data_IF_583492719507
#
_entry.id   IF_583492719507
#
_cell.length_a   1.000
_cell.length_b   1.000
_cell.length_c   1.000
_cell.angle_alpha   90.00
_cell.angle_beta   90.00
_cell.angle_gamma   90.00
#
_symmetry.space_group_name_H-M   'P 1'
#
loop_
_entity.id
_entity.type
_entity.pdbx_description
1 polymer ?
#
# COMPACT_ATOMS: atom_id res chain seq x y z
N UNK A 1 8.15 -15.75 -10.05
CA UNK A 1 8.87 -15.86 -9.24
C UNK A 1 9.32 -17.75 -8.79
N UNK A 2 8.01 -17.86 -8.50
CA UNK A 2 7.70 -19.40 -8.21
C UNK A 2 7.93 -20.09 -9.51
N UNK A 3 7.83 -20.56 -10.83
CA UNK A 3 7.73 -20.89 -11.75
C UNK A 3 8.93 -21.06 -12.17
N UNK A 4 10.47 -19.67 -11.80
CA UNK A 4 11.26 -19.87 -11.79
C UNK A 4 12.70 -21.03 -10.50
N UNK A 5 11.71 -20.93 -9.76
CA UNK A 5 12.11 -21.51 -8.61
C UNK A 5 12.05 -23.14 -8.67
N UNK A 6 11.02 -23.37 -9.02
CA UNK A 6 10.39 -24.64 -9.78
C UNK A 6 11.30 -25.25 -10.87
N UNK A 7 11.50 -24.39 -12.09
CA UNK A 7 12.15 -24.38 -13.02
C UNK A 7 13.73 -24.85 -12.65
N UNK A 8 14.10 -24.22 -11.60
CA UNK A 8 15.47 -24.72 -10.96
C UNK A 8 15.83 -25.60 -10.20
N UNK A 9 14.42 -26.61 -9.61
CA UNK A 9 14.39 -27.67 -8.58
C UNK A 9 14.71 -27.13 -7.23
N UNK A 10 14.90 -25.69 -6.82
CA UNK A 10 15.30 -24.98 -6.01
C UNK A 10 14.33 -25.13 -4.66
N UNK A 11 15.22 -25.38 -3.50
CA UNK A 11 14.51 -25.99 -2.26
C UNK A 11 14.00 -24.33 -1.43
N UNK A 12 14.01 -23.51 -2.06
CA UNK A 12 13.61 -22.13 -1.26
C UNK A 12 12.09 -21.89 -1.23
N UNK A 13 11.70 -21.68 -0.09
CA UNK A 13 10.23 -20.95 0.28
C UNK A 13 10.09 -19.71 -1.08
N UNK A 14 9.02 -19.38 -1.11
CA UNK A 14 8.23 -18.30 -2.02
C UNK A 14 8.18 -17.61 -0.51
N UNK A 15 8.53 -16.57 -0.54
CA UNK A 15 7.72 -15.15 1.02
C UNK A 15 7.81 -13.73 0.18
N UNK A 16 6.63 -13.48 0.62
CA UNK A 16 5.74 -11.99 -0.33
C UNK A 16 5.32 -11.06 0.95
N UNK A 17 6.33 -9.73 0.77
CA UNK A 17 5.87 -8.64 1.50
C UNK A 17 4.64 -8.40 1.12
N UNK A 18 3.76 -8.28 1.72
CA UNK A 18 2.24 -7.90 1.44
C UNK A 18 1.56 -6.39 1.98
N UNK A 19 2.48 -5.99 2.94
CA UNK A 19 2.21 -5.16 3.87
C UNK A 19 1.57 -3.99 3.16
N UNK A 20 1.88 -3.61 1.88
CA UNK A 20 1.06 -2.45 1.71
C UNK A 20 0.20 -2.68 0.76
N UNK A 21 0.34 -4.33 -0.12
CA UNK A 21 -0.90 -4.35 -1.11
C UNK A 21 -1.92 -5.54 -1.12
N UNK A 22 -1.87 -5.68 0.52
CA UNK A 22 -3.05 -6.49 0.53
C UNK A 22 -4.21 -5.60 0.82
N UNK A 23 -5.45 -6.31 0.27
CA UNK A 23 -6.70 -5.70 0.32
C UNK A 23 -6.72 -4.79 -0.69
N UNK A 24 -5.69 -4.45 -1.32
CA UNK A 24 -5.62 -3.02 -2.40
C UNK A 24 -5.30 -3.51 -3.68
N UNK A 25 -4.48 -4.75 -3.58
CA UNK A 25 -3.66 -5.13 -4.70
C UNK A 25 -4.21 -6.72 -5.13
N UNK A 26 -4.84 -7.01 -5.76
CA UNK A 26 -5.05 -8.37 -6.27
C UNK A 26 -3.65 -9.11 -6.04
N UNK A 27 -3.90 -10.09 -4.63
CA UNK A 27 -2.64 -10.88 -4.55
C UNK A 27 -3.50 -12.49 -4.10
N UNK A 28 -2.91 -13.55 -4.70
CA UNK A 28 -3.61 -14.86 -4.84
C UNK A 28 -2.44 -15.66 -4.51
N UNK A 29 -2.36 -15.93 -3.10
CA UNK A 29 -1.77 -16.51 -2.16
C UNK A 29 -1.36 -18.10 -3.20
N UNK A 30 -2.61 -18.98 -2.54
CA UNK A 30 -2.78 -20.50 -3.27
C UNK A 30 -2.22 -20.53 -4.74
N UNK A 31 -3.23 -20.15 -5.35
CA UNK A 31 -2.66 -19.94 -6.89
C UNK A 31 -1.66 -19.48 -7.60
N UNK A 32 -0.89 -18.51 -6.76
CA UNK A 32 0.45 -17.90 -7.37
C UNK A 32 1.35 -18.77 -6.16
N UNK A 33 1.00 -19.82 -5.63
CA UNK A 33 2.03 -20.64 -4.83
C UNK A 33 3.03 -20.08 -3.96
N UNK A 34 2.59 -19.32 -3.60
CA UNK A 34 2.74 -18.39 -2.10
C UNK A 34 3.34 -19.38 -0.75
N UNK A 35 4.41 -19.74 -0.45
CA UNK A 35 4.24 -19.90 1.31
C UNK A 35 4.76 -19.48 2.11
N UNK A 36 4.75 -17.99 2.32
CA UNK A 36 4.66 -17.08 3.14
C UNK A 36 4.44 -15.35 2.80
N UNK A 37 3.06 -15.04 3.23
CA UNK A 37 2.40 -13.67 3.21
C UNK A 37 2.86 -12.87 4.50
N UNK A 38 3.75 -11.84 4.36
CA UNK A 38 3.52 -11.31 5.71
C UNK A 38 2.26 -9.84 5.14
N UNK A 39 1.79 -9.22 6.52
CA UNK A 39 1.01 -8.24 6.33
C UNK A 39 0.73 -7.56 7.80
N UNK A 40 -0.08 -6.36 7.11
CA UNK A 40 -0.25 -5.54 8.48
C UNK A 40 -1.65 -5.18 8.41
N UNK A 41 -1.78 -4.31 9.75
CA UNK A 41 -3.37 -3.65 9.83
C UNK A 41 -3.46 -2.16 9.45
N UNK A 42 -2.71 -1.38 9.17
CA UNK A 42 -2.71 -0.20 8.90
C UNK A 42 -2.62 0.33 7.59
N UNK A 43 -2.42 -0.50 6.26
CA UNK A 43 -2.31 -0.46 4.71
C UNK A 43 -3.79 -0.65 4.53
N UNK A 44 -3.92 -1.72 3.46
CA UNK A 44 -5.25 -1.55 2.75
C UNK A 44 -6.49 -2.50 3.47
N UNK A 45 -5.97 -2.31 5.17
CA UNK A 45 -7.50 -2.78 6.41
C UNK A 45 -7.45 -2.05 6.83
N UNK A 46 -6.78 -0.56 6.52
CA UNK A 46 -7.56 0.88 7.21
C UNK A 46 -7.51 1.11 8.81
N UNK A 47 -7.04 -0.06 9.70
CA UNK A 47 -6.58 0.31 10.59
C UNK A 47 -5.05 1.11 11.52
N UNK A 48 -5.43 1.29 12.64
CA UNK A 48 -3.81 1.64 13.25
C UNK A 48 -2.77 0.72 13.33
N UNK A 49 -1.78 0.65 13.05
CA UNK A 49 -0.67 -0.26 13.38
C UNK A 49 -1.40 -0.66 14.62
N UNK A 50 -1.16 -2.40 14.42
CA UNK A 50 -1.12 -3.26 15.79
C UNK A 50 -1.67 -4.24 15.85
N UNK A 51 -1.42 -5.07 14.67
CA UNK A 51 -1.67 -6.27 14.49
C UNK A 51 -1.27 -6.96 12.80
N UNK A 52 -0.35 -7.62 13.10
CA UNK A 52 0.22 -8.39 11.56
C UNK A 52 0.13 -9.82 11.46
N UNK A 53 -0.55 -9.76 10.46
CA UNK A 53 -0.70 -10.93 9.26
C UNK A 53 0.22 -12.18 9.07
N UNK A 54 -0.18 -13.29 8.79
CA UNK A 54 1.46 -14.47 8.34
C UNK A 54 0.07 -15.56 7.76
N UNK A 55 0.08 -15.24 6.37
CA UNK A 55 -0.39 -16.78 5.75
C UNK A 55 0.69 -17.26 5.51
N UNK A 56 0.35 -18.51 5.75
CA UNK A 56 1.28 -19.47 5.75
C UNK A 56 0.99 -21.54 5.47
N UNK A 57 1.90 -21.41 3.82
CA UNK A 57 1.64 -22.49 3.41
C UNK A 57 1.83 -23.91 4.31
N UNK A 58 1.29 -25.31 3.80
CA UNK A 58 1.75 -26.08 4.20
C UNK A 58 3.07 -26.73 4.66
N UNK A 59 3.46 -26.25 2.98
CA UNK A 59 5.10 -26.95 3.10
C UNK A 59 5.78 -25.92 4.30
N UNK A 60 5.35 -24.97 3.93
CA UNK A 60 6.11 -23.88 5.13
C UNK A 60 6.26 -24.15 6.71
N UNK A 61 5.19 -24.62 7.02
CA UNK A 61 4.93 -25.21 8.23
C UNK A 61 5.73 -25.97 8.31
N UNK A 62 5.73 -27.47 7.69
CA UNK A 62 6.61 -28.78 8.00
C UNK A 62 8.28 -28.02 7.77
N UNK A 63 8.31 -27.50 7.21
CA UNK A 63 9.55 -26.63 6.81
C UNK A 63 10.10 -25.76 8.63
N UNK A 64 9.08 -25.53 9.01
CA UNK A 64 9.16 -24.29 10.26
C UNK A 64 9.25 -25.11 11.39
N UNK A 65 8.34 -26.85 11.32
CA UNK A 65 8.79 -27.99 12.26
C UNK A 65 10.18 -28.46 12.87
N UNK A 66 10.94 -28.42 11.64
CA UNK A 66 12.51 -28.85 11.43
C UNK A 66 13.46 -27.32 11.54
N UNK A 67 12.90 -26.54 11.55
CA UNK A 67 14.32 -25.46 12.34
C UNK A 67 14.80 -25.24 13.44
N UNK A 68 15.73 -25.45 13.08
CA UNK A 68 16.69 -25.28 14.44
C UNK A 68 17.08 -24.21 15.89
N UNK A 69 16.50 -22.93 15.26
CA UNK A 69 16.84 -21.78 15.84
C UNK A 69 15.75 -21.77 17.18
N UNK A 70 15.70 -21.48 18.24
CA UNK A 70 15.03 -21.46 19.54
C UNK A 70 13.91 -20.19 19.17
N UNK A 71 12.61 -20.54 19.27
CA UNK A 71 11.29 -19.30 19.08
C UNK A 71 10.79 -19.34 20.45
N UNK A 72 10.64 -18.15 20.44
CA UNK A 72 9.05 -18.22 21.57
C UNK A 72 8.79 -16.56 20.88
N UNK A 73 6.97 -16.28 21.14
CA UNK A 73 6.06 -15.72 20.76
C UNK A 73 5.88 -15.66 19.46
N UNK A 74 7.00 -15.96 18.36
CA UNK A 74 6.92 -15.76 16.86
C UNK A 74 6.87 -16.97 16.37
N UNK A 75 6.57 -18.14 17.36
CA UNK A 75 6.03 -19.78 16.99
C UNK A 75 4.79 -19.94 16.12
N UNK A 76 4.73 -20.12 14.62
CA UNK A 76 3.35 -20.57 14.35
C UNK A 76 3.01 -21.71 15.00
N UNK A 77 3.48 -22.82 15.44
CA UNK A 77 2.62 -23.68 16.19
C UNK A 77 2.26 -23.71 17.01
N UNK A 78 2.54 -22.59 18.53
CA UNK A 78 1.81 -22.29 19.16
C UNK A 78 0.71 -21.17 18.95
N UNK A 79 0.97 -20.13 17.79
CA UNK A 79 -0.69 -19.44 17.15
C UNK A 79 -1.38 -20.26 16.84
N UNK A 80 -1.00 -21.88 16.01
CA UNK A 80 -2.08 -22.81 14.72
C UNK A 80 -2.82 -23.09 16.08
N UNK A 81 -2.21 -23.33 16.61
CA UNK A 81 -2.67 -24.58 18.26
C UNK A 81 -3.45 -23.69 18.95
N UNK A 82 -3.52 -22.40 19.52
CA UNK A 82 -4.13 -21.32 20.06
C UNK A 82 -5.50 -21.08 19.18
N UNK A 83 -5.15 -20.50 17.79
CA UNK A 83 -6.10 -20.50 16.67
C UNK A 83 -7.32 -21.49 16.57
N UNK A 84 -7.04 -22.31 16.62
CA UNK A 84 -7.90 -23.94 16.69
C UNK A 84 -9.11 -23.83 17.09
N UNK A 85 -8.43 -23.03 18.38
CA UNK A 85 -9.88 -23.22 19.46
C UNK A 85 -10.32 -21.56 19.74
N UNK A 86 -9.91 -20.79 18.91
CA UNK A 86 -10.93 -19.30 18.83
C UNK A 86 -9.63 -18.63 19.60
N UNK A 87 -8.83 -18.67 20.26
CA UNK A 87 -7.37 -18.20 21.14
C UNK A 87 -7.01 -17.56 20.78
N UNK A 88 -5.80 -16.99 21.01
CA UNK A 88 -4.45 -16.33 20.87
C UNK A 88 -3.46 -17.18 22.08
N UNK A 89 -2.47 -17.08 21.55
CA UNK A 89 -1.19 -17.30 22.53
C UNK A 89 -0.72 -16.62 23.31
N UNK A 90 -1.36 -15.31 23.32
CA UNK A 90 -0.87 -14.32 24.18
C UNK A 90 -1.96 -13.12 24.28
N UNK A 91 -2.32 -11.73 24.87
CA UNK A 91 -3.29 -11.28 25.38
C UNK A 91 -3.20 -10.63 23.47
N UNK A 92 -4.32 -10.91 23.11
CA UNK A 92 -4.46 -10.44 21.53
C UNK A 92 -5.08 -8.74 21.84
N UNK A 93 -4.55 -8.01 20.39
CA UNK A 93 -5.32 -6.68 20.85
C UNK A 93 -6.87 -6.36 20.47
N UNK A 94 -7.80 -6.90 21.09
CA UNK A 94 -9.06 -6.74 21.44
C UNK A 94 -9.92 -5.69 20.60
N UNK A 95 -9.62 -4.61 20.88
CA UNK A 95 -10.12 -3.26 20.15
C UNK A 95 -10.03 -3.21 18.36
N UNK A 96 -8.67 -3.72 18.26
CA UNK A 96 -8.01 -3.91 16.78
C UNK A 96 -8.90 -4.89 16.20
N UNK A 97 -9.48 -5.85 16.44
CA UNK A 97 -9.77 -7.67 15.86
C UNK A 97 -11.48 -6.81 15.94
N UNK A 98 -11.77 -6.08 16.83
CA UNK A 98 -13.40 -5.09 16.11
C UNK A 98 -13.06 -4.03 15.38
N UNK A 99 -12.06 -3.65 14.83
CA UNK A 99 -11.82 -2.58 14.12
C UNK A 99 -11.41 -3.61 12.70
N UNK A 100 -10.74 -4.77 12.71
CA UNK A 100 -10.65 -5.16 11.83
C UNK A 100 -11.92 -6.09 10.93
N UNK A 101 -12.77 -6.49 11.82
CA UNK A 101 -14.36 -7.04 11.17
C UNK A 101 -14.77 -6.05 10.67
N UNK A 102 -14.69 -4.59 11.20
CA UNK A 102 -15.57 -3.78 10.24
C UNK A 102 -14.46 -3.31 9.00
N UNK A 103 -13.56 -3.33 9.01
CA UNK A 103 -13.11 -2.94 8.04
C UNK A 103 -13.15 -4.36 6.74
N UNK A 104 -13.08 -5.50 7.16
CA UNK A 104 -13.39 -6.65 6.27
C UNK A 104 -14.79 -6.46 5.86
N UNK A 105 -15.68 -6.04 6.56
CA UNK A 105 -17.42 -6.07 6.28
C UNK A 105 -17.16 -5.02 4.81
N UNK A 106 -16.42 -3.93 5.42
CA UNK A 106 -16.55 -2.68 4.16
C UNK A 106 -15.56 -3.33 2.67
N UNK A 107 -14.57 -3.90 2.66
CA UNK A 107 -14.46 -4.36 1.73
C UNK A 107 -14.76 -5.29 1.02
N UNK A 108 -15.71 -6.00 1.66
CA UNK A 108 -16.53 -6.80 1.12
C UNK A 108 -17.92 -6.23 0.44
N UNK A 109 -18.47 -4.93 1.10
CA UNK A 109 -19.43 -4.28 1.00
C UNK A 109 -19.36 -4.15 -0.55
N UNK A 110 -18.09 -3.30 -0.86
CA UNK A 110 -17.74 -2.88 -1.78
C UNK A 110 -17.40 -3.84 -2.82
N UNK A 111 -16.48 -4.76 -2.54
CA UNK A 111 -16.08 -6.08 -3.60
C UNK A 111 -14.91 -5.75 -4.00
N UNK A 112 -13.69 -6.93 -3.48
CA UNK A 112 -12.51 -6.84 -3.52
C UNK A 112 -12.01 -6.24 -5.31
N UNK A 113 -12.69 -6.60 -6.20
CA UNK A 113 -12.23 -6.57 -7.36
C UNK A 113 -12.51 -4.96 -7.80
N UNK A 114 -13.67 -4.36 -6.95
CA UNK A 114 -14.01 -3.08 -7.37
C UNK A 114 -13.09 -1.89 -6.18
N UNK A 115 -12.34 -2.76 -5.07
CA UNK A 115 -11.26 -1.87 -4.02
C UNK A 115 -10.10 -1.71 -4.87
N UNK A 116 -9.58 -3.23 -5.56
CA UNK A 116 -8.07 -3.18 -6.59
C UNK A 116 -8.60 -1.86 -7.78
N UNK A 117 -9.53 -2.13 -8.06
CA UNK A 117 -10.12 -1.30 -9.68
C UNK A 117 -9.97 0.71 -9.12
N UNK A 118 -10.00 1.08 -8.27
CA UNK A 118 -10.58 2.06 -7.11
C UNK A 118 -9.19 2.43 -7.13
N UNK A 119 -7.94 1.77 -6.01
CA UNK A 119 -6.80 1.66 -6.03
C UNK A 119 -6.14 2.34 -7.45
N UNK A 120 -6.22 1.25 -8.37
CA UNK A 120 -5.37 1.09 -9.55
C UNK A 120 -5.76 2.65 -10.26
N UNK A 121 -7.02 3.47 -10.24
CA UNK A 121 -7.19 4.50 -10.75
C UNK A 121 -7.24 6.01 -9.99
N UNK A 122 -6.86 5.75 -8.63
CA UNK A 122 -6.55 6.69 -7.70
C UNK A 122 -4.69 6.69 -8.17
N UNK A 123 -4.41 5.74 -8.55
CA UNK A 123 -2.44 5.58 -8.83
C UNK A 123 -2.56 5.92 -10.45
N UNK A 124 -3.18 6.19 -11.30
CA UNK A 124 -3.29 6.23 -12.70
C UNK A 124 -3.22 8.09 -12.54
N UNK A 125 -4.28 8.49 -11.96
CA UNK A 125 -4.57 10.38 -11.28
C UNK A 125 -3.83 10.64 -10.89
N UNK A 126 -3.00 10.21 -9.55
CA UNK A 126 -1.96 10.97 -9.03
C UNK A 126 -0.76 10.80 -9.96
N UNK A 127 -0.32 9.76 -10.70
CA UNK A 127 0.70 9.64 -11.80
C UNK A 127 0.43 10.96 -12.74
N UNK A 128 -0.37 11.30 -13.05
CA UNK A 128 -0.93 12.13 -14.01
C UNK A 128 -0.78 13.60 -13.56
N UNK A 129 -1.20 13.82 -12.45
CA UNK A 129 -0.89 15.13 -11.56
C UNK A 129 0.77 15.25 -11.26
N UNK A 130 1.36 14.21 -11.15
CA UNK A 130 2.81 14.58 -11.03
C UNK A 130 2.98 14.73 -12.28
N UNK A 131 3.41 13.58 -13.41
CA UNK A 131 3.63 13.58 -14.83
C UNK A 131 3.62 15.22 -15.11
N UNK A 132 1.97 16.21 -14.65
CA UNK A 132 1.91 17.32 -15.57
C UNK A 132 2.30 18.17 -14.99
N UNK A 133 2.46 18.43 -13.57
CA UNK A 133 3.51 19.48 -12.83
C UNK A 133 4.50 19.35 -13.43
N UNK A 134 5.39 18.36 -13.95
CA UNK A 134 6.87 18.27 -15.00
C UNK A 134 7.75 17.65 -13.60
N UNK A 135 7.26 17.10 -12.66
CA UNK A 135 7.97 16.00 -12.15
C UNK A 135 7.83 14.58 -12.42
N UNK A 136 9.00 13.79 -11.68
CA UNK A 136 9.27 12.64 -11.91
C UNK A 136 8.92 11.44 -10.88
N UNK A 137 8.00 10.51 -11.33
CA UNK A 137 7.59 9.22 -10.62
C UNK A 137 9.28 8.27 -10.72
N UNK A 138 9.34 7.73 -9.36
CA UNK A 138 10.98 7.43 -9.04
C UNK A 138 10.36 5.88 -10.08
N UNK A 139 9.37 5.10 -9.85
CA UNK A 139 9.03 3.96 -10.92
C UNK A 139 9.55 3.94 -12.50
N UNK A 140 10.00 4.12 -12.96
CA UNK A 140 10.62 4.12 -14.02
C UNK A 140 10.10 3.29 -15.59
N UNK A 141 9.49 2.04 -15.32
CA UNK A 141 9.03 1.20 -15.72
C UNK A 141 7.12 1.17 -15.69
N UNK A 142 6.38 1.33 -17.00
CA UNK A 142 5.24 1.75 -17.10
C UNK A 142 4.39 -0.08 -16.52
N UNK A 143 3.87 0.16 -16.08
CA UNK A 143 3.04 -1.52 -15.61
C UNK A 143 3.82 -1.93 -14.35
N UNK A 144 4.63 -1.25 -13.98
CA UNK A 144 5.43 -1.87 -12.46
C UNK A 144 4.88 -0.71 -11.33
N UNK A 145 3.95 0.13 -11.47
CA UNK A 145 4.06 1.14 -10.52
C UNK A 145 2.75 0.86 -9.40
N UNK A 146 3.09 1.52 -8.42
CA UNK A 146 2.53 0.42 -7.45
C UNK A 146 1.04 1.37 -7.46
N UNK A 147 -0.48 0.28 -7.27
CA UNK A 147 -1.62 0.94 -7.28
C UNK A 147 -1.84 2.02 -5.60
N UNK A 148 -0.74 1.89 -5.10
CA UNK A 148 -1.19 2.13 -3.38
C UNK A 148 -0.59 3.34 -3.04
N UNK A 149 0.25 4.17 -3.94
CA UNK A 149 1.78 4.85 -3.33
C UNK A 149 2.20 5.24 -4.58
N UNK A 150 1.94 6.74 -4.74
CA UNK A 150 3.36 7.41 -5.95
C UNK A 150 4.28 8.06 -5.11
N UNK A 151 5.78 7.40 -5.17
CA UNK A 151 7.06 7.87 -4.97
C UNK A 151 7.46 9.00 -6.18
N UNK A 152 7.51 10.11 -5.36
CA UNK A 152 8.10 11.73 -6.43
C UNK A 152 9.29 12.01 -6.22
N UNK A 153 9.83 12.15 -7.40
CA UNK A 153 11.26 12.79 -7.59
C UNK A 153 11.37 13.77 -7.57
N UNK A 154 11.94 14.76 -6.16
CA UNK A 154 12.04 16.02 -6.47
C UNK A 154 12.93 16.85 -7.32
N UNK A 155 13.36 17.89 -8.04
CA UNK A 155 13.75 18.14 -8.92
C UNK A 155 15.48 18.24 -8.47
N UNK A 156 16.11 18.59 -8.91
CA UNK A 156 17.24 18.96 -8.59
C UNK A 156 18.03 20.62 -7.54
N UNK A 157 18.97 20.29 -7.42
CA UNK A 157 18.71 21.27 -5.95
C UNK A 157 17.41 21.65 -4.68
N UNK A 158 16.63 20.84 -4.61
CA UNK A 158 15.64 21.26 -4.16
C UNK A 158 15.36 20.44 -2.82
N UNK A 159 14.91 19.92 -1.87
CA UNK A 159 14.86 18.86 -0.59
C UNK A 159 13.52 18.94 -0.80
N UNK A 160 13.13 17.55 -0.84
CA UNK A 160 11.72 16.39 -0.51
C UNK A 160 11.16 16.83 1.08
N UNK A 161 12.30 16.25 2.22
CA UNK A 161 11.97 16.62 3.67
C UNK A 161 11.49 18.69 4.15
N UNK A 162 12.51 19.31 2.89
CA UNK A 162 11.89 20.60 3.27
C UNK A 162 10.17 20.80 2.69
N UNK A 163 10.57 20.48 1.42
CA UNK A 163 9.13 20.71 0.77
C UNK A 163 7.72 20.23 1.77
N UNK A 164 7.79 18.65 2.13
CA UNK A 164 7.34 18.02 3.23
C UNK A 164 6.93 18.95 4.27
N UNK A 165 7.73 19.64 5.16
CA UNK A 165 7.58 20.53 6.19
C UNK A 165 6.69 21.50 6.11
N UNK A 166 6.70 21.91 4.28
CA UNK A 166 6.18 23.31 4.13
C UNK A 166 4.49 22.77 3.52
N UNK A 167 4.02 21.56 3.22
CA UNK A 167 2.90 21.01 2.68
C UNK A 167 1.96 20.85 4.14
N UNK A 168 2.96 20.13 5.10
CA UNK A 168 2.10 19.77 6.99
C UNK A 168 2.01 20.58 7.44
N UNK A 169 2.95 22.31 7.48
CA UNK A 169 3.15 23.39 8.44
C UNK A 169 1.67 24.41 7.64
N UNK A 170 1.37 24.83 6.16
CA UNK A 170 0.64 25.34 5.57
C UNK A 170 -0.80 25.11 4.86
N UNK A 171 -0.51 23.50 5.03
CA UNK A 171 -2.04 22.32 4.59
C UNK A 171 -2.76 21.58 5.28
N UNK A 172 -1.59 21.36 6.33
CA UNK A 172 -2.00 19.95 7.12
C UNK A 172 -1.93 18.63 6.67
N UNK A 173 -0.95 18.83 5.68
CA UNK A 173 -1.13 17.71 4.42
C UNK A 173 0.65 16.96 5.35
N UNK A 174 0.16 15.62 5.21
CA UNK A 174 1.37 14.79 6.08
C UNK A 174 1.33 13.55 4.76
N UNK A 175 2.80 14.22 4.07
CA UNK A 175 3.57 13.45 2.51
C UNK A 175 4.60 12.48 3.41
N UNK A 176 4.91 11.31 2.60
CA UNK A 176 5.79 9.97 2.92
C UNK A 176 7.17 11.17 2.85
N UNK A 177 8.31 10.29 3.79
CA UNK A 177 9.37 10.29 3.03
C UNK A 177 10.29 9.55 2.41
N UNK A 178 11.16 10.20 1.60
CA UNK A 178 12.03 9.24 1.05
C UNK A 178 12.83 8.25 1.97
N UNK A 179 12.93 7.06 1.27
CA UNK A 179 13.92 5.89 2.56
C UNK A 179 15.30 6.07 2.12
N UNK A 180 16.40 5.54 3.01
CA UNK A 180 17.57 5.08 2.53
C UNK A 180 18.52 5.72 1.19
N UNK A 181 18.51 5.52 -0.10
CA UNK A 181 19.39 5.92 -0.69
C UNK A 181 18.70 7.23 -1.39
N UNK A 182 17.01 6.93 -1.21
CA UNK A 182 16.18 8.56 -1.58
C UNK A 182 15.68 9.12 -0.78
N UNK A 183 17.00 9.32 0.41
CA UNK A 183 16.19 9.99 1.87
C UNK A 183 16.52 11.62 0.91
N UNK A 184 15.80 12.33 0.96
CA UNK A 184 15.46 13.62 1.07
C UNK A 184 15.20 13.84 -0.86
N UNK A 185 15.23 13.02 -1.33
CA UNK A 185 15.12 13.01 -3.15
C UNK A 185 13.87 12.66 -3.31
N UNK A 186 13.22 12.83 -2.51
CA UNK A 186 11.81 11.72 -2.76
C UNK A 186 10.73 11.82 -1.72
N UNK A 187 9.23 12.43 -2.06
CA UNK A 187 8.25 12.63 -1.23
C UNK A 187 7.33 11.46 -1.67
N UNK A 188 6.26 10.98 -0.97
CA UNK A 188 5.79 10.11 -1.22
C UNK A 188 4.22 10.49 -0.93
N UNK A 189 3.39 9.96 -1.75
CA UNK A 189 1.67 10.41 -2.27
C UNK A 189 0.76 8.94 -1.59
N UNK A 190 0.62 9.18 -0.87
CA UNK A 190 -0.26 7.41 -0.37
C UNK A 190 -2.08 8.00 -0.99
N UNK A 191 -2.35 6.63 -1.59
CA UNK A 191 -3.60 7.00 -1.81
C UNK A 191 -4.26 5.20 -1.73
N UNK A 192 -4.08 4.45 -0.55
CA UNK A 192 -4.71 3.65 0.04
C UNK A 192 -5.76 3.72 0.88
N UNK A 193 -6.73 2.30 1.27
CA UNK A 193 -7.40 2.29 2.32
C UNK A 193 -8.95 2.47 2.03
N UNK A 194 -9.43 3.54 2.92
CA UNK A 194 -11.12 3.92 2.94
C UNK A 194 -10.72 5.37 2.28
N UNK A 195 -10.46 5.66 0.61
CA UNK A 195 -9.62 6.91 -0.06
C UNK A 195 -10.75 7.01 -1.03
N UNK A 196 -11.16 8.27 -0.99
CA UNK A 196 -12.14 8.53 -2.18
C UNK A 196 -11.48 9.61 -3.15
N UNK A 197 -12.23 9.87 -4.53
CA UNK A 197 -12.09 10.97 -5.38
C UNK A 197 -11.71 12.15 -5.05
N UNK A 198 -12.44 12.23 -3.61
CA UNK A 198 -12.58 14.21 -3.33
C UNK A 198 -11.45 13.90 -1.86
N UNK A 199 -11.20 13.26 -1.38
CA UNK A 199 -10.09 12.97 -0.69
C UNK A 199 -8.48 13.08 -1.48
N UNK A 200 -8.41 12.46 -2.88
CA UNK A 200 -7.49 12.49 -3.65
C UNK A 200 -7.38 14.11 -4.45
N UNK A 201 -8.60 14.73 -4.52
CA UNK A 201 -8.22 15.97 -5.36
C UNK A 201 -7.86 16.91 -4.22
N UNK A 202 -8.24 16.97 -2.94
CA UNK A 202 -7.69 17.81 -1.88
C UNK A 202 -6.46 17.58 -1.18
N UNK A 203 -5.96 16.55 -1.58
CA UNK A 203 -4.67 15.44 -1.13
C UNK A 203 -3.62 16.50 -2.69
N UNK A 204 -3.91 16.28 -3.76
CA UNK A 204 -2.94 16.91 -4.82
C UNK A 204 -3.23 18.21 -4.93
N UNK A 205 -4.30 18.90 -4.56
CA UNK A 205 -4.38 19.95 -4.47
C UNK A 205 -3.40 21.00 -3.40
N UNK A 206 -3.37 20.47 -1.99
CA UNK A 206 -2.56 20.47 -1.22
C UNK A 206 -0.94 20.21 -1.58
N UNK A 207 -0.62 19.38 -1.97
CA UNK A 207 0.72 18.65 -2.66
C UNK A 207 1.20 20.04 -3.86
N UNK A 208 -0.13 20.50 -4.91
CA UNK A 208 0.71 21.94 -5.94
C UNK A 208 0.80 23.14 -4.99
N UNK A 209 0.02 23.35 -4.23
CA UNK A 209 -0.01 24.40 -3.60
C UNK A 209 1.35 24.19 -2.63
N UNK A 210 1.85 22.84 -1.44
CA UNK A 210 2.88 23.03 -1.44
C UNK A 210 3.79 23.10 -2.35
N UNK A 211 3.94 22.85 -3.14
CA UNK A 211 5.17 22.97 -4.70
C UNK A 211 5.03 24.63 -4.83
N UNK A 212 4.54 25.20 -4.95
CA UNK A 212 4.40 26.97 -5.26
C UNK A 212 5.01 27.26 -4.09
N UNK A 213 4.39 27.22 -2.72
CA UNK A 213 4.44 27.62 -1.11
C UNK A 213 6.57 27.47 -0.81
N UNK A 214 6.73 26.36 -1.45
CA UNK A 214 8.26 26.01 -1.14
C UNK A 214 9.41 26.11 -2.36
N UNK A 215 8.72 26.70 -3.27
CA UNK A 215 8.89 27.19 -4.34
C UNK A 215 10.14 26.32 -5.03
N UNK A 216 8.95 25.05 -5.42
CA UNK A 216 9.69 23.95 -6.43
C UNK A 216 9.41 24.48 -7.33
N UNK A 217 10.11 24.40 -8.42
CA UNK A 217 9.88 24.09 -10.36
C UNK A 217 8.79 23.40 -10.34
N UNK A 218 7.42 23.79 -10.88
CA UNK A 218 6.68 22.87 -11.61
C UNK A 218 5.56 23.70 -12.31
N UNK A 219 4.55 23.13 -13.53
CA UNK A 219 3.45 23.71 -14.08
C UNK A 219 2.32 23.13 -13.20
N UNK A 220 1.88 24.15 -13.22
CA UNK A 220 0.00 24.43 -12.63
C UNK A 220 -0.67 23.12 -13.55
N UNK A 221 -1.77 23.45 -12.68
CA UNK A 221 -3.01 22.15 -13.48
C UNK A 221 -2.71 20.87 -12.58
N UNK A 222 -2.04 20.33 -12.02
CA UNK A 222 -2.03 18.79 -11.80
C UNK A 222 -3.42 18.11 -11.18
N UNK A 223 -3.91 18.93 -10.93
CA UNK A 223 -5.26 18.39 -9.94
C UNK A 223 -6.26 18.08 -11.28
N UNK A 224 -6.31 19.29 -12.43
CA UNK A 224 -7.32 18.76 -13.29
C UNK A 224 -7.11 17.77 -14.21
N UNK A 225 -5.51 17.24 -14.45
CA UNK A 225 -5.30 16.48 -15.05
C UNK A 225 -5.29 15.16 -14.95
N UNK A 226 -5.80 14.95 -12.73
CA UNK A 226 -5.94 14.06 -12.61
C UNK A 226 -7.63 13.97 -12.56
N UNK A 227 -7.82 14.70 -12.29
CA UNK A 227 -9.45 14.49 -12.38
C UNK A 227 -10.10 14.50 -13.64
N UNK A 228 -9.17 14.62 -14.88
CA UNK A 228 -9.63 14.25 -16.39
C UNK A 228 -9.46 12.48 -16.47
N UNK A 229 -8.47 11.61 -15.53
CA UNK A 229 -8.24 10.40 -15.20
C UNK A 229 -9.52 9.74 -14.95
N UNK A 230 -10.14 10.42 -13.53
CA UNK A 230 -10.42 9.76 -12.76
C UNK A 230 -12.13 9.62 -13.51
N UNK A 231 -12.40 11.18 -14.40
CA UNK A 231 -13.56 11.00 -15.13
C UNK A 231 -13.70 9.90 -16.19
N UNK A 232 -12.59 9.59 -17.09
CA UNK A 232 -12.56 8.52 -18.06
C UNK A 232 -12.24 7.13 -16.99
N UNK A 233 -12.18 7.10 -16.06
CA UNK A 233 -12.13 5.84 -15.36
C UNK A 233 -13.25 5.45 -14.79
N UNK A 234 -14.02 6.41 -14.90
CA UNK A 234 -15.23 5.95 -14.07
C UNK A 234 -15.87 4.81 -13.24
N UNK A 235 -16.32 4.85 -12.07
CA UNK A 235 -16.05 3.92 -11.17
C UNK A 235 -17.01 2.50 -12.14
N UNK A 236 -16.53 1.51 -12.29
CA UNK A 236 -17.97 0.36 -12.45
C UNK A 236 -19.28 0.56 -11.26
N UNK A 237 -20.21 0.97 -11.62
CA UNK A 237 -20.91 0.41 -10.43
C UNK A 237 -22.37 1.75 -10.06
N UNK A 238 -21.23 2.73 -10.48
CA UNK A 238 -22.72 4.16 -10.29
C UNK A 238 -22.88 4.19 -11.78
N UNK A 239 -24.74 3.30 -12.19
CA UNK A 239 -25.50 3.69 -12.55
C UNK A 239 -25.72 4.67 -12.19
N UNK A 240 -26.10 5.74 -13.19
CA UNK A 240 -26.84 6.91 -13.00
C UNK A 240 -28.55 6.20 -12.52
N UNK A 241 -29.40 6.49 -11.37
CA UNK A 241 -30.56 6.31 -11.24
C UNK A 241 -31.37 7.31 -11.81
#
# INVERSE_FOLDING_TARGET
>A
MRAAIDAAGHPALLMVDTISGLASIDFRFDEWGVDVAVSGSQKGLMLPPGIAFNAVSARAMAVSETGGMPRSYWDWRDMKASNATGYFPYTPATNMLFGLNEAISMLRDEGLENVFARHQRHGAATRAAVRHWGLEVLCRQQGQESGVLTAVMMPQGHSADAFRKVALKHYDISLGNGLSRVADKVFRIGHLGDFNDLTLAGTLTGVELGLRKAGVPHRDGGVEAAMAVLDDLAAPGIAAE
#
